data_IF_782710076022
#
_entry.id   IF_782710076022
#
_cell.length_a   1.000
_cell.length_b   1.000
_cell.length_c   1.000
_cell.angle_alpha   90.00
_cell.angle_beta   90.00
_cell.angle_gamma   90.00
#
_symmetry.space_group_name_H-M   'P 1'
#
loop_
_entity.id
_entity.type
_entity.pdbx_description
1 polymer ?
#
# COMPACT_ATOMS: atom_id res chain seq x y z
N UNK A 1 -3.77 -2.63 20.05
CA UNK A 1 -4.29 -3.70 20.32
C UNK A 1 -5.48 -4.37 18.86
N UNK A 2 -6.48 -3.57 18.98
CA UNK A 2 -7.55 -4.30 18.39
C UNK A 2 -7.54 -3.97 16.51
N UNK A 3 -6.82 -2.78 16.47
CA UNK A 3 -6.03 -2.40 14.39
C UNK A 3 -5.66 -3.81 14.28
N UNK A 4 -4.49 -4.45 14.95
CA UNK A 4 -3.25 -5.21 14.58
C UNK A 4 -4.31 -6.80 14.72
N UNK A 5 -5.80 -6.83 15.27
CA UNK A 5 -6.61 -7.99 14.95
C UNK A 5 -7.26 -8.14 13.66
N UNK A 6 -7.30 -6.95 13.27
CA UNK A 6 -7.98 -6.71 12.02
C UNK A 6 -6.88 -7.28 10.92
N UNK A 7 -5.93 -6.34 11.20
CA UNK A 7 -5.17 -6.72 10.23
C UNK A 7 -4.75 -8.51 9.83
N UNK A 8 -4.67 -9.05 10.85
CA UNK A 8 -4.49 -10.44 10.66
C UNK A 8 -5.38 -11.14 9.93
N UNK A 9 -6.97 -10.39 9.56
CA UNK A 9 -7.84 -11.43 8.98
C UNK A 9 -6.96 -11.34 7.28
N UNK A 10 -6.14 -10.54 6.80
CA UNK A 10 -5.29 -10.86 5.53
C UNK A 10 -4.34 -12.14 5.62
N UNK A 11 -4.07 -12.46 4.65
CA UNK A 11 -3.47 -14.26 3.98
C UNK A 11 -2.21 -14.08 5.10
N UNK A 12 -1.30 -12.87 5.02
CA UNK A 12 0.03 -13.30 5.12
C UNK A 12 0.79 -11.99 5.31
N UNK A 13 0.87 -11.96 7.18
CA UNK A 13 1.73 -11.21 7.35
C UNK A 13 3.38 -11.60 7.51
N UNK A 14 4.22 -10.13 6.80
CA UNK A 14 5.60 -10.33 6.79
C UNK A 14 6.16 -9.03 7.88
N UNK A 15 7.16 -9.32 8.92
CA UNK A 15 7.60 -8.80 9.70
C UNK A 15 8.63 -7.91 8.73
N UNK A 16 9.04 -6.58 8.78
CA UNK A 16 10.27 -5.74 7.91
C UNK A 16 11.07 -5.25 8.50
N UNK A 17 11.83 -5.78 8.76
CA UNK A 17 13.25 -4.37 9.75
C UNK A 17 13.67 -3.36 9.04
N UNK A 18 13.19 -2.19 9.22
CA UNK A 18 13.40 -0.65 9.21
C UNK A 18 12.45 -0.34 7.93
N UNK A 19 11.24 -0.64 8.18
CA UNK A 19 10.53 -0.67 6.53
C UNK A 19 10.33 1.00 6.34
N UNK A 20 10.98 2.04 6.44
CA UNK A 20 10.73 2.88 6.22
C UNK A 20 11.73 3.47 5.41
N UNK A 21 12.73 2.51 5.15
CA UNK A 21 13.70 2.99 4.27
C UNK A 21 13.60 1.83 2.89
N UNK A 22 12.82 1.20 3.32
CA UNK A 22 12.27 -0.18 1.95
C UNK A 22 11.67 0.24 1.33
N UNK A 23 10.55 0.94 2.19
CA UNK A 23 9.30 1.56 1.03
C UNK A 23 9.50 1.51 -0.27
N UNK A 24 10.40 2.84 -0.64
CA UNK A 24 10.20 3.30 -2.08
C UNK A 24 11.02 2.02 -2.99
N UNK A 25 11.79 1.51 -2.03
CA UNK A 25 12.56 0.21 -3.26
C UNK A 25 11.54 -0.85 -3.06
N UNK A 26 11.04 -1.25 -2.46
CA UNK A 26 9.56 -2.70 -2.65
C UNK A 26 8.72 -1.66 -3.48
N UNK A 27 8.27 -0.53 -3.63
CA UNK A 27 7.27 -0.01 -4.63
C UNK A 27 8.10 0.39 -6.37
N UNK A 28 9.95 0.37 -6.41
CA UNK A 28 10.33 -0.10 -7.43
C UNK A 28 10.70 -1.32 -7.92
N UNK A 29 10.50 -2.20 -6.75
CA UNK A 29 10.44 -3.82 -7.33
C UNK A 29 9.05 -4.04 -7.84
N UNK A 30 8.19 -3.57 -7.30
CA UNK A 30 6.59 -4.45 -7.69
C UNK A 30 6.68 -3.30 -9.08
N UNK A 31 6.73 -2.20 -9.56
CA UNK A 31 7.12 -1.52 -10.53
C UNK A 31 8.04 -1.57 -11.41
N UNK A 32 8.62 -2.51 -11.59
CA UNK A 32 10.12 -3.10 -12.03
C UNK A 32 9.03 -4.45 -12.74
N UNK A 33 8.58 -5.29 -12.30
CA UNK A 33 7.88 -6.78 -12.70
C UNK A 33 6.59 -6.51 -13.21
N UNK A 34 6.04 -5.04 -12.64
CA UNK A 34 4.61 -5.21 -12.88
C UNK A 34 4.74 -4.24 -14.13
N UNK A 35 3.49 -3.97 -15.12
CA UNK A 35 3.19 -2.91 -16.36
C UNK A 35 2.48 -1.73 -15.64
N UNK A 36 1.05 -1.95 -14.64
CA UNK A 36 0.68 -1.06 -14.03
C UNK A 36 0.82 -1.40 -12.19
N UNK A 37 0.79 -0.42 -11.71
CA UNK A 37 1.20 -0.31 -10.00
C UNK A 37 0.33 0.88 -9.46
N UNK A 38 -1.18 0.31 -8.83
CA UNK A 38 -1.41 1.34 -8.61
C UNK A 38 -1.22 1.66 -6.58
N UNK A 39 -0.85 2.65 -6.62
CA UNK A 39 -0.70 3.26 -4.75
C UNK A 39 -1.54 3.89 -4.51
N UNK A 40 -1.72 3.02 -3.42
CA UNK A 40 -2.84 4.51 -2.25
C UNK A 40 -1.72 4.71 -1.44
N UNK A 41 -1.63 6.57 -0.88
CA UNK A 41 -0.61 6.91 -0.06
C UNK A 41 -1.32 6.94 0.94
N UNK A 42 -1.17 6.63 2.16
CA UNK A 42 -1.76 7.34 3.71
C UNK A 42 -0.86 7.87 4.34
N UNK A 43 0.80 8.23 3.85
CA UNK A 43 1.33 8.49 5.11
C UNK A 43 1.80 10.21 3.85
N UNK A 44 1.31 10.06 2.39
CA UNK A 44 2.17 11.34 1.61
C UNK A 44 3.54 11.31 2.12
N UNK A 45 4.63 9.69 1.74
CA UNK A 45 5.67 9.95 1.73
C UNK A 45 6.29 9.28 0.38
N UNK A 46 5.34 9.16 -0.49
CA UNK A 46 5.80 8.42 -1.56
C UNK A 46 6.90 10.14 -2.58
N UNK A 47 8.04 9.32 -2.99
CA UNK A 47 9.27 10.46 -3.24
C UNK A 47 9.60 9.78 -4.87
N UNK A 48 9.27 9.89 -6.03
CA UNK A 48 9.39 9.66 -7.11
C UNK A 48 10.87 9.92 -7.39
N UNK A 49 11.41 10.41 -6.82
CA UNK A 49 13.01 10.87 -6.92
C UNK A 49 14.29 9.27 -6.20
N UNK A 50 13.83 9.05 -5.20
CA UNK A 50 13.97 7.73 -4.41
C UNK A 50 13.36 6.86 -5.79
N UNK A 51 12.89 6.75 -6.99
CA UNK A 51 12.31 5.01 -7.49
C UNK A 51 13.33 5.81 -8.57
N UNK A 52 13.47 7.06 -8.62
CA UNK A 52 14.22 7.43 -10.31
C UNK A 52 15.66 6.94 -9.82
N UNK A 53 16.09 7.77 -8.61
CA UNK A 53 18.16 6.99 -8.09
C UNK A 53 18.06 5.66 -8.29
N UNK A 54 16.89 4.89 -7.71
CA UNK A 54 17.04 3.70 -7.40
C UNK A 54 17.25 3.01 -9.41
N UNK A 55 16.52 3.51 -10.07
CA UNK A 55 16.51 2.68 -11.23
C UNK A 55 17.93 3.32 -12.53
N UNK A 56 18.41 4.79 -11.74
CA UNK A 56 19.55 5.13 -12.28
C UNK A 56 20.77 4.18 -11.90
N UNK A 57 21.12 3.63 -10.83
CA UNK A 57 22.09 2.83 -10.48
C UNK A 57 21.59 1.40 -11.15
N UNK A 58 20.61 1.09 -11.12
CA UNK A 58 20.32 -0.47 -12.34
C UNK A 58 20.31 -0.16 -13.79
N UNK A 59 20.62 1.14 -14.17
CA UNK A 59 20.50 1.36 -15.38
C UNK A 59 19.31 1.02 -15.95
N UNK A 60 17.92 0.88 -15.15
CA UNK A 60 16.94 1.73 -16.01
C UNK A 60 16.24 3.15 -16.22
N UNK A 61 15.59 3.26 -17.29
CA UNK A 61 14.65 4.38 -17.42
C UNK A 61 13.88 4.45 -16.70
N UNK A 62 14.15 5.53 -15.59
CA UNK A 62 13.26 5.96 -14.54
C UNK A 62 11.47 6.59 -15.17
N UNK A 63 11.81 7.40 -16.42
CA UNK A 63 10.38 7.99 -16.92
C UNK A 63 9.68 6.41 -17.14
N UNK A 64 10.14 5.78 -17.54
CA UNK A 64 9.08 4.24 -18.09
C UNK A 64 8.82 3.73 -16.88
N UNK A 65 9.69 3.78 -16.17
CA UNK A 65 8.71 3.09 -14.43
C UNK A 65 7.89 4.47 -14.03
N UNK A 66 7.99 4.78 -13.38
CA UNK A 66 7.12 6.32 -12.91
C UNK A 66 6.00 6.71 -13.45
N UNK A 67 5.87 6.04 -14.82
CA UNK A 67 4.32 6.33 -15.51
C UNK A 67 3.51 5.10 -15.35
N UNK A 68 4.43 4.11 -14.74
CA UNK A 68 3.46 2.79 -14.73
C UNK A 68 2.93 2.98 -12.98
N UNK A 69 2.86 3.86 -12.52
CA UNK A 69 2.97 4.00 -10.81
C UNK A 69 1.74 5.25 -10.68
N UNK A 70 0.26 4.86 -10.44
CA UNK A 70 -0.67 5.72 -10.28
C UNK A 70 -0.80 5.95 -8.47
N UNK A 71 -1.06 6.93 -8.35
CA UNK A 71 -0.81 7.33 -7.04
C UNK A 71 -2.08 8.35 -6.44
N UNK A 72 -2.72 7.38 -5.30
CA UNK A 72 -3.79 8.31 -4.51
C UNK A 72 -3.50 8.87 -3.35
N UNK A 73 -3.35 9.76 -2.62
CA UNK A 73 -3.21 9.99 -1.78
C UNK A 73 -4.48 9.98 -0.92
N UNK A 74 -4.25 9.66 0.59
CA UNK A 74 -5.30 9.50 1.92
C UNK A 74 -4.90 9.76 2.75
N UNK A 75 -5.63 10.82 2.97
CA UNK A 75 -5.95 11.86 4.16
C UNK A 75 -6.24 11.41 5.68
N UNK A 76 -7.67 10.64 5.76
CA UNK A 76 -7.68 9.89 6.73
C UNK A 76 -8.64 8.92 6.23
N UNK A 77 -9.14 7.52 7.69
CA UNK A 77 -9.43 6.74 7.49
C UNK A 77 -10.47 6.43 6.50
N UNK A 78 -11.42 7.29 6.50
CA UNK A 78 -13.12 7.66 5.88
C UNK A 78 -12.79 7.89 4.24
N UNK A 79 -11.71 8.36 3.70
CA UNK A 79 -10.80 8.27 2.37
C UNK A 79 -10.62 6.72 1.74
N UNK A 80 -10.03 5.95 2.77
CA UNK A 80 -9.32 4.69 2.11
C UNK A 80 -10.23 4.03 1.12
N UNK A 81 -11.05 3.25 1.65
CA UNK A 81 -12.39 2.46 0.86
C UNK A 81 -12.60 3.31 -0.78
N UNK A 82 -12.53 4.16 -0.86
CA UNK A 82 -12.88 5.35 -2.12
C UNK A 82 -11.76 5.18 -2.80
N UNK A 83 -10.27 5.79 -1.92
CA UNK A 83 -9.47 5.74 -2.76
C UNK A 83 -8.92 4.32 -2.95
N UNK A 84 -9.14 2.82 -2.77
CA UNK A 84 -8.58 1.39 -2.55
C UNK A 84 -10.11 1.25 -4.38
N UNK A 85 -11.00 1.42 -4.62
CA UNK A 85 -12.29 1.25 -5.10
C UNK A 85 -11.48 2.26 -6.39
N UNK A 86 -10.70 3.34 -6.39
CA UNK A 86 -10.78 4.37 -7.60
C UNK A 86 -9.10 3.56 -7.82
N UNK A 87 -8.09 3.15 -7.06
CA UNK A 87 -7.20 2.32 -7.84
C UNK A 87 -7.57 1.40 -8.21
N UNK A 88 -8.92 0.48 -8.03
CA UNK A 88 -8.84 -0.81 -9.15
C UNK A 88 -9.75 -0.49 -9.82
N UNK A 89 -10.39 0.90 -10.17
CA UNK A 89 -10.97 0.83 -11.79
C UNK A 89 -9.39 1.65 -12.51
N UNK A 90 -8.78 1.23 -12.51
CA UNK A 90 -7.43 1.62 -13.05
C UNK A 90 -6.59 0.35 -13.71
N UNK A 91 -7.47 -1.28 -13.01
CA UNK A 91 -7.19 -2.42 -13.51
C UNK A 91 -6.08 -2.34 -13.55
N UNK A 92 -4.97 -2.44 -12.07
CA UNK A 92 -3.35 -2.51 -11.67
C UNK A 92 -3.28 -3.71 -11.98
N UNK A 93 -2.07 -4.10 -11.94
CA UNK A 93 -1.57 -5.59 -11.65
C UNK A 93 -1.08 -5.64 -10.25
N UNK A 94 -0.82 -4.70 -9.26
CA UNK A 94 -0.75 -4.68 -8.18
C UNK A 94 -1.39 -3.24 -7.54
N UNK A 95 -1.92 -3.26 -6.13
CA UNK A 95 -2.37 -2.19 -5.60
C UNK A 95 -1.70 -2.70 -3.75
N UNK A 96 -0.80 -1.17 -4.41
CA UNK A 96 -0.08 -1.08 -3.15
C UNK A 96 -0.81 -0.11 -1.88
N UNK A 97 -1.32 -0.26 -1.21
CA UNK A 97 -1.65 0.67 0.39
C UNK A 97 -0.64 0.91 1.35
N UNK A 98 -0.02 2.03 1.38
CA UNK A 98 1.17 2.77 2.45
C UNK A 98 0.86 3.14 3.71
N UNK A 99 1.33 3.02 4.50
CA UNK A 99 1.70 4.47 5.39
C UNK A 99 0.48 4.38 6.57
N UNK A 100 -0.33 2.95 6.23
CA UNK A 100 -2.09 2.76 6.85
C UNK A 100 -1.92 3.27 8.17
N UNK A 101 -1.10 3.19 9.10
CA UNK A 101 -0.79 3.42 10.34
C UNK A 101 -1.40 4.95 10.88
N UNK A 102 -0.81 5.94 9.37
CA UNK A 102 -0.93 7.29 10.09
C UNK A 102 -2.53 7.38 10.14
N UNK A 103 -3.38 7.12 8.90
CA UNK A 103 -4.38 6.89 9.15
C UNK A 103 -5.83 6.39 10.18
N UNK A 104 -4.47 5.42 10.46
CA UNK A 104 -5.06 4.99 11.83
C UNK A 104 -4.95 5.51 12.83
N UNK A 105 -3.99 6.57 13.11
CA UNK A 105 -3.50 6.81 14.43
C UNK A 105 -4.10 8.56 14.91
N UNK A 106 -5.19 8.48 14.26
CA UNK A 106 -5.91 10.04 14.17
C UNK A 106 -6.72 10.00 15.24
N UNK A 107 -6.45 11.16 16.23
CA UNK A 107 -7.29 10.97 17.52
C UNK A 107 -8.12 11.84 17.36
N UNK A 108 -8.45 12.31 15.74
CA UNK A 108 -10.06 13.07 15.47
C UNK A 108 -10.54 12.03 15.54
N UNK A 109 -11.25 11.13 15.71
CA UNK A 109 -11.82 10.32 15.01
C UNK A 109 -11.50 8.72 16.60
N UNK A 110 -12.90 9.14 16.20
CA UNK A 110 -13.31 7.68 17.55
C UNK A 110 -12.96 6.41 17.19
N UNK A 111 -12.99 5.56 18.24
CA UNK A 111 -12.24 4.24 17.95
C UNK A 111 -13.05 3.56 17.43
N UNK A 112 -14.26 3.34 17.49
CA UNK A 112 -16.05 2.76 16.80
C UNK A 112 -15.81 2.92 15.30
N UNK A 113 -15.47 4.38 15.12
CA UNK A 113 -16.30 5.01 13.65
C UNK A 113 -14.49 4.56 12.70
N UNK A 114 -13.25 4.79 13.71
CA UNK A 114 -12.12 4.33 12.76
C UNK A 114 -12.06 2.77 12.24
N UNK A 115 -12.73 1.63 13.79
CA UNK A 115 -12.50 0.78 12.98
C UNK A 115 -13.66 -0.03 12.07
N UNK A 116 -15.04 0.75 12.24
CA UNK A 116 -15.99 0.29 11.12
C UNK A 116 -15.60 1.28 9.14
N UNK A 117 -14.44 2.33 9.30
CA UNK A 117 -14.22 2.46 8.42
C UNK A 117 -13.08 1.98 7.90
N UNK A 118 -12.07 1.50 8.87
CA UNK A 118 -10.92 0.49 8.72
C UNK A 118 -11.89 -1.06 7.74
N UNK A 119 -12.89 -1.70 8.59
CA UNK A 119 -13.26 -2.49 8.02
C UNK A 119 -13.98 -2.66 7.10
N UNK A 120 -14.56 -1.37 6.51
CA UNK A 120 -15.29 -1.42 5.27
C UNK A 120 -14.26 -1.66 3.64
N UNK A 121 -13.26 -0.96 4.30
CA UNK A 121 -12.23 -0.73 3.10
C UNK A 121 -11.21 -2.22 3.17
N UNK A 122 -10.91 -2.85 4.18
CA UNK A 122 -10.62 -4.58 4.11
C UNK A 122 -11.87 -5.22 3.90
N UNK A 123 -12.90 -4.98 3.92
CA UNK A 123 -13.82 -5.64 3.39
C UNK A 123 -13.59 -5.92 2.01
N UNK A 124 -13.39 -4.81 1.50
CA UNK A 124 -13.03 -4.65 -0.35
C UNK A 124 -11.86 -4.87 -0.78
N UNK A 125 -10.70 -5.09 0.04
CA UNK A 125 -9.11 -5.45 -0.20
C UNK A 125 -9.52 -7.03 -0.38
N UNK A 126 -9.78 -7.94 0.57
CA UNK A 126 -9.95 -9.59 1.14
C UNK A 126 -10.76 -9.72 -0.25
N UNK A 127 -11.48 -9.05 -1.36
CA UNK A 127 -12.30 -9.52 -2.22
C UNK A 127 -11.43 -9.07 -3.57
N UNK A 128 -10.34 -8.64 -3.59
CA UNK A 128 -9.75 -8.65 -4.94
C UNK A 128 -8.58 -9.88 -5.45
N UNK A 129 -8.84 -10.14 -6.41
CA UNK A 129 -8.13 -10.99 -7.08
C UNK A 129 -6.81 -10.90 -7.54
N UNK A 130 -6.40 -9.73 -7.36
CA UNK A 130 -4.93 -9.21 -8.18
C UNK A 130 -3.84 -8.92 -6.79
N UNK A 131 -2.79 -9.20 -7.05
CA UNK A 131 -1.48 -8.91 -5.86
C UNK A 131 -2.20 -8.06 -4.92
N UNK A 132 -2.00 -8.02 -3.62
CA UNK A 132 -2.46 -6.40 -2.57
C UNK A 132 -1.15 -6.53 -2.05
N UNK A 133 -0.61 -5.54 -1.43
CA UNK A 133 0.69 -5.41 -0.14
C UNK A 133 -0.29 -4.30 0.82
N UNK A 134 -0.38 -4.24 1.83
CA UNK A 134 -0.82 -3.58 2.79
C UNK A 134 0.65 -3.43 3.21
N UNK A 135 1.51 -1.82 3.39
CA UNK A 135 2.70 -2.03 4.24
C UNK A 135 2.04 -1.19 5.09
N UNK A 136 3.10 -1.10 6.43
CA UNK A 136 3.45 -0.05 7.45
C UNK A 136 4.63 0.03 7.92
N UNK A 137 4.73 0.71 8.87
CA UNK A 137 6.48 1.30 9.13
C UNK A 137 7.29 -0.32 9.32
N UNK A 138 6.83 -1.43 10.58
CA UNK A 138 7.48 -2.33 10.57
C UNK A 138 6.70 -4.04 9.95
N UNK A 139 6.04 -4.06 9.41
CA UNK A 139 5.06 -4.68 8.75
C UNK A 139 4.46 -4.91 6.84
N UNK A 140 4.27 -6.00 6.59
CA UNK A 140 3.65 -6.11 5.29
C UNK A 140 2.85 -6.99 5.46
N UNK A 141 1.60 -7.14 4.85
CA UNK A 141 0.54 -7.49 4.89
C UNK A 141 -0.07 -7.95 3.09
N UNK A 142 -0.16 -9.43 2.81
CA UNK A 142 -0.58 -9.34 1.40
C UNK A 142 -1.20 -10.87 1.46
N UNK A 143 -2.46 -10.87 0.22
CA UNK A 143 -3.49 -11.41 0.13
C UNK A 143 -2.83 -12.79 -0.92
N UNK A 144 -1.41 -12.53 -1.30
CA UNK A 144 -0.90 -13.56 -1.91
C UNK A 144 -0.64 -15.12 -0.79
N UNK A 145 -0.02 -16.00 -1.46
CA UNK A 145 -0.16 -16.77 -0.86
C UNK A 145 1.92 -17.09 -1.12
N UNK A 146 2.21 -16.92 -0.34
CA UNK A 146 3.87 -17.24 -0.17
C UNK A 146 4.45 -18.87 -0.14
N UNK A 147 3.94 -19.57 -1.37
CA UNK A 147 4.15 -20.92 -1.25
C UNK A 147 5.84 -20.66 -1.12
N UNK A 148 6.21 -21.86 0.02
CA UNK A 148 7.45 -21.86 0.13
C UNK A 148 8.48 -22.72 -0.67
#
# INVERSE_FOLDING_TARGET
>A
MQNEYILHKLKNKIEIKNGKYHYHYLIYKFTRRSQSVSLVDCGNRFNPFLISNTAKFEKIKAEELLERIKIIRVFNIFQLKKAVEKALKENPDVLIVSDIEVILKDQGISEKERENAFRSALSLINRIDIPVFVVGENFMITNISMDN
#
